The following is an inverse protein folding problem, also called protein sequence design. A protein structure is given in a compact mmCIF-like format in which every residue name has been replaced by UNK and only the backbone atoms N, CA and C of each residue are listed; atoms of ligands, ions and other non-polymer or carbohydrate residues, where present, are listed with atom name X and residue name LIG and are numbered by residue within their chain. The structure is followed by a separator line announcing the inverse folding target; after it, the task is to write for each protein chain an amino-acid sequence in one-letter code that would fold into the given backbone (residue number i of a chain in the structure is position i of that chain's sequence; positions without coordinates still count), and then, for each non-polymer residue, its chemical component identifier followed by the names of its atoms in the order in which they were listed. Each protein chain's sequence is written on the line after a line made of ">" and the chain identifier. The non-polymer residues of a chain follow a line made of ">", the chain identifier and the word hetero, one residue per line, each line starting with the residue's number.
data_IF_293229689536
#
_entry.id   IF_293229689536
#
_cell.length_a   1.000
_cell.length_b   1.000
_cell.length_c   1.000
_cell.angle_alpha   90.00
_cell.angle_beta   90.00
_cell.angle_gamma   90.00
#
_symmetry.space_group_name_H-M   'P 1'
#
loop_
_entity.id
_entity.type
_entity.pdbx_description
1 polymer ?
#
# COMPACT_ATOMS: atom_id res chain seq x y z
N UNK A 1 13.42 -8.07 -17.03
CA UNK A 1 13.41 -6.50 -16.78
C UNK A 1 13.33 -6.44 -15.63
N UNK A 2 14.18 -6.01 -15.01
CA UNK A 2 14.57 -5.78 -13.53
C UNK A 2 13.45 -4.17 -12.88
N UNK A 3 12.49 -4.73 -13.13
CA UNK A 3 11.80 -2.93 -12.69
C UNK A 3 12.41 -2.47 -11.24
N UNK A 4 13.13 -1.44 -11.46
CA UNK A 4 13.54 -0.99 -10.31
C UNK A 4 12.45 -0.74 -9.14
N UNK A 5 13.03 -1.40 -7.69
CA UNK A 5 12.23 -1.38 -6.57
C UNK A 5 11.17 -0.39 -5.50
N UNK A 6 11.26 0.57 -7.14
CA UNK A 6 10.48 2.23 -6.54
C UNK A 6 9.35 1.38 -6.29
N UNK A 7 8.50 1.19 -5.51
CA UNK A 7 6.52 1.33 -5.26
C UNK A 7 6.19 2.90 -6.05
N UNK A 8 5.98 2.23 -7.08
CA UNK A 8 5.24 3.82 -8.18
C UNK A 8 3.61 3.34 -7.31
N UNK A 9 2.66 4.56 -7.18
CA UNK A 9 1.42 4.15 -7.07
C UNK A 9 0.81 3.74 -8.19
N UNK A 10 1.24 3.78 -9.23
CA UNK A 10 0.37 3.34 -10.36
C UNK A 10 1.08 1.84 -10.54
N UNK A 11 1.82 1.24 -9.91
CA UNK A 11 2.67 -0.32 -10.01
C UNK A 11 1.88 -0.89 -8.61
N UNK A 12 1.48 0.42 -7.75
CA UNK A 12 0.54 -0.50 -6.37
C UNK A 12 -0.94 -0.81 -6.98
N UNK A 13 -1.41 -0.14 -7.58
CA UNK A 13 -2.61 0.01 -7.99
C UNK A 13 -2.76 -0.93 -9.01
N UNK A 14 -2.26 -1.48 -9.89
CA UNK A 14 -2.07 -2.84 -11.05
C UNK A 14 -2.01 -3.92 -10.33
N UNK A 15 -0.77 -3.82 -9.17
CA UNK A 15 -0.88 -4.53 -8.27
C UNK A 15 -1.76 -5.35 -7.38
N UNK A 16 -2.97 -3.94 -7.12
CA UNK A 16 -3.97 -4.60 -6.55
C UNK A 16 -4.86 -4.77 -7.47
N UNK A 17 -5.12 -4.49 -8.56
CA UNK A 17 -5.95 -4.74 -9.32
C UNK A 17 -5.60 -6.18 -9.69
N UNK A 18 -4.68 -6.75 -10.04
CA UNK A 18 -4.27 -8.12 -10.20
C UNK A 18 -3.96 -9.18 -8.86
N UNK A 19 -4.42 -8.51 -7.51
CA UNK A 19 -4.67 -9.35 -6.39
C UNK A 19 -6.38 -9.26 -5.94
N UNK A 20 -6.32 -10.94 -5.16
CA UNK A 20 -7.93 -11.03 -5.04
C UNK A 20 -7.87 -9.61 -3.95
N UNK A 21 -9.52 -9.60 -3.96
CA UNK A 21 -10.21 -8.60 -2.83
C UNK A 21 -10.26 -9.22 -1.51
N UNK A 22 -9.39 -10.22 -1.72
CA UNK A 22 -9.18 -11.34 -0.07
C UNK A 22 -7.46 -10.53 0.46
N UNK A 23 -7.15 -10.15 -0.17
CA UNK A 23 -5.51 -9.89 -0.49
C UNK A 23 -5.44 -9.00 0.97
N UNK A 24 -4.48 -9.61 1.61
CA UNK A 24 -4.44 -8.98 3.32
C UNK A 24 -2.97 -8.30 2.98
N UNK A 25 -2.52 -7.27 2.98
CA UNK A 25 -1.49 -6.64 2.82
C UNK A 25 -0.57 -5.73 4.03
N UNK A 26 0.31 -6.16 4.16
CA UNK A 26 1.21 -5.84 5.88
C UNK A 26 2.15 -4.14 5.40
N UNK A 27 2.16 -3.43 6.47
CA UNK A 27 2.71 -1.98 6.48
C UNK A 27 4.01 -2.68 6.40
N UNK A 28 5.12 -2.26 5.98
CA UNK A 28 6.67 -2.42 6.16
C UNK A 28 6.81 -1.57 7.47
N UNK A 29 6.05 -0.82 7.55
CA UNK A 29 6.60 0.40 9.11
C UNK A 29 5.85 0.13 9.94
N UNK A 30 4.64 -0.20 9.93
CA UNK A 30 3.52 -0.62 11.25
C UNK A 30 3.72 -2.25 11.51
N UNK A 31 4.58 -2.69 10.88
CA UNK A 31 2.89 -4.52 11.02
C UNK A 31 1.82 -4.27 10.83
N UNK A 32 1.37 -3.75 10.27
CA UNK A 32 0.01 -3.75 10.85
C UNK A 32 -0.40 -4.52 9.74
N UNK A 33 -1.71 -5.29 9.66
CA UNK A 33 -2.34 -5.88 8.35
C UNK A 33 -3.69 -4.98 8.00
N UNK A 34 -3.73 -4.92 6.79
CA UNK A 34 -4.82 -4.31 6.18
C UNK A 34 -5.70 -5.13 5.19
N UNK A 35 -6.94 -4.86 4.83
CA UNK A 35 -7.39 -5.61 3.42
C UNK A 35 -7.89 -4.36 2.66
N UNK A 36 -7.66 -4.54 1.51
CA UNK A 36 -7.82 -3.04 0.65
C UNK A 36 -9.34 -3.22 0.11
N UNK A 37 -10.28 -2.67 0.53
CA UNK A 37 -12.12 -2.78 0.77
C UNK A 37 -12.21 -1.98 -0.67
N UNK A 38 -11.15 -0.79 -1.01
CA UNK A 38 -11.83 -0.61 -2.58
C UNK A 38 -10.63 0.07 -2.97
N UNK A 39 -9.95 -0.01 -4.64
CA UNK A 39 -9.40 0.85 -5.15
C UNK A 39 -9.74 2.25 -5.60
N UNK A 40 -8.95 3.08 -5.50
CA UNK A 40 -9.34 4.40 -6.82
C UNK A 40 -8.28 4.80 -6.95
N UNK A 41 -8.24 5.32 -8.14
CA UNK A 41 -7.09 6.21 -9.51
C UNK A 41 -6.16 6.93 -8.44
N UNK A 42 -6.55 7.86 -7.60
CA UNK A 42 -5.92 8.55 -6.61
C UNK A 42 -6.06 7.87 -5.24
N UNK A 43 -6.70 6.93 -4.65
CA UNK A 43 -6.66 6.91 -3.37
C UNK A 43 -7.11 5.65 -2.74
N UNK A 44 -6.90 4.83 -1.76
CA UNK A 44 -7.13 3.35 -1.64
C UNK A 44 -7.91 3.14 -0.12
N UNK A 45 -9.11 2.58 -0.20
CA UNK A 45 -9.53 2.99 1.39
C UNK A 45 -8.52 0.83 1.82
N UNK A 46 -8.44 1.03 3.20
CA UNK A 46 -7.63 0.24 3.56
C UNK A 46 -8.66 -0.12 5.29
N UNK A 47 -9.09 -1.32 5.62
CA UNK A 47 -9.35 -1.84 6.36
C UNK A 47 -8.29 -2.28 7.44
N UNK A 48 -8.28 -1.70 8.57
CA UNK A 48 -7.31 -2.47 9.62
C UNK A 48 -8.61 -3.59 9.88
N UNK A 49 -7.60 -5.03 9.61
CA UNK A 49 -8.22 -6.16 10.40
C UNK A 49 -8.11 -6.77 11.52
N UNK A 50 -7.32 -5.95 12.45
CA UNK A 50 -7.64 -5.99 13.97
C UNK A 50 -8.40 -5.21 14.43
N UNK A 51 -8.73 -4.00 14.14
CA UNK A 51 -9.49 -2.98 14.71
C UNK A 51 -10.95 -2.65 13.67
N UNK A 52 -11.10 -3.55 12.77
CA UNK A 52 -12.23 -3.23 11.51
C UNK A 52 -12.27 -1.45 11.37
N UNK A 53 -11.17 -1.11 11.37
CA UNK A 53 -11.24 0.81 11.10
C UNK A 53 -10.75 1.08 9.41
N UNK A 54 -11.97 1.37 8.90
CA UNK A 54 -11.42 1.79 7.61
C UNK A 54 -10.57 3.21 7.42
N UNK A 55 -9.80 3.19 6.84
CA UNK A 55 -8.85 5.20 6.59
C UNK A 55 -8.92 4.86 4.83
N UNK A 56 -8.38 5.90 4.52
CA UNK A 56 -7.89 6.11 3.25
C UNK A 56 -6.19 6.50 3.28
N UNK A 57 -5.87 5.76 2.35
CA UNK A 57 -4.90 5.57 2.13
C UNK A 57 -4.80 6.50 0.69
N UNK A 58 -3.53 8.04 0.91
CA UNK A 58 -3.61 8.76 -0.42
C UNK A 58 -2.11 8.84 -0.42
N UNK A 59 -1.81 8.82 -2.12
CA UNK A 59 -1.19 8.22 -3.15
C UNK A 59 0.59 9.18 -2.47
N UNK A 60 0.02 10.12 -1.73
CA UNK A 60 0.88 11.07 -1.57
C UNK A 60 1.91 10.90 0.09
N UNK A 61 0.90 9.98 1.21
CA UNK A 61 1.25 9.35 1.63
C UNK A 61 2.02 8.30 2.10
N UNK A 62 1.84 7.09 0.83
CA UNK A 62 2.58 5.86 0.14
C UNK A 62 3.88 6.22 -0.64
N UNK A 63 3.91 7.27 -1.23
CA UNK A 63 5.10 7.99 -1.45
C UNK A 63 5.66 8.53 -0.51
N UNK A 64 5.74 9.15 0.45
CA UNK A 64 6.27 9.37 1.51
C UNK A 64 6.93 8.55 2.65
N UNK A 65 5.98 7.48 2.65
CA UNK A 65 6.16 6.34 3.34
C UNK A 65 7.37 5.49 2.51
N UNK A 66 7.24 5.47 1.41
CA UNK A 66 7.99 4.44 0.62
C UNK A 66 9.31 5.19 0.60
N UNK A 67 9.62 6.41 0.14
CA UNK A 67 10.85 7.13 0.37
C UNK A 67 11.81 6.82 1.71
N UNK A 68 10.79 7.11 2.94
CA UNK A 68 11.22 6.81 3.97
C UNK A 68 12.06 5.21 4.19
N UNK A 69 11.43 4.44 3.82
CA UNK A 69 11.74 2.99 4.03
C UNK A 69 13.23 2.76 3.27
N UNK A 70 13.55 3.54 2.31
CA UNK A 70 14.62 3.20 1.76
C UNK A 70 15.79 4.19 2.09
N UNK A 71 15.34 4.65 3.51
CA UNK A 71 16.80 5.37 4.20
C UNK A 71 17.29 4.65 5.65
N UNK A 72 17.50 3.46 5.25
CA UNK A 72 18.36 3.13 5.89
C UNK A 72 18.42 1.88 5.58
N UNK A 73 19.42 1.42 5.04
CA UNK A 73 20.04 0.62 4.46
C UNK A 73 21.64 0.94 3.89
N UNK A 74 22.65 1.75 4.61
CA UNK A 74 24.10 2.65 4.52
C UNK A 74 24.75 1.82 5.32
#
# INVERSE_FOLDING_TARGET
>A
MAIPFGATWGTLIERCEDLPDEATLITPLASKRFRITDVQDQRIIIEDVDSGDSQPLQREQFEALAEHTHTRGG
#
